data_IF_336721724908
#
_entry.id   IF_336721724908
#
_cell.length_a   1.000
_cell.length_b   1.000
_cell.length_c   1.000
_cell.angle_alpha   90.00
_cell.angle_beta   90.00
_cell.angle_gamma   90.00
#
_symmetry.space_group_name_H-M   'P 1'
#
loop_
_entity.id
_entity.type
_entity.pdbx_description
1 polymer ?
#
# COMPACT_ATOMS: atom_id res chain seq x y z
N UNK A 1 -6.49 0.86 -3.74
CA UNK A 1 -5.08 0.71 -3.95
C UNK A 1 -3.94 1.64 -4.89
N UNK A 2 -4.92 2.30 -6.14
CA UNK A 2 -4.68 3.56 -7.11
C UNK A 2 -3.84 4.67 -6.58
N UNK A 3 -4.18 4.92 -5.48
CA UNK A 3 -3.90 6.09 -4.38
C UNK A 3 -2.91 6.43 -3.81
N UNK A 4 -2.33 5.04 -3.32
CA UNK A 4 -1.13 4.87 -2.57
C UNK A 4 0.03 4.91 -3.94
N UNK A 5 -0.31 4.18 -4.66
CA UNK A 5 0.75 4.29 -6.08
C UNK A 5 1.22 5.83 -6.77
N UNK A 6 -0.20 6.35 -6.17
CA UNK A 6 0.45 7.88 -6.84
C UNK A 6 1.04 8.35 -5.91
N UNK A 7 0.76 8.48 -4.46
CA UNK A 7 1.32 9.38 -3.71
C UNK A 7 2.84 8.34 -3.47
N UNK A 8 3.08 7.54 -3.18
CA UNK A 8 4.60 7.02 -3.30
C UNK A 8 4.93 7.28 -4.54
N UNK A 9 4.97 7.52 -5.72
CA UNK A 9 5.29 7.87 -7.02
C UNK A 9 5.95 9.08 -6.83
N UNK A 10 5.07 9.76 -6.39
CA UNK A 10 5.33 11.06 -6.48
C UNK A 10 5.58 11.71 -5.09
N UNK A 11 6.09 11.05 -4.21
CA UNK A 11 6.84 11.38 -2.77
C UNK A 11 5.70 12.53 -2.31
N UNK A 12 4.67 12.57 -2.35
CA UNK A 12 3.38 13.38 -1.23
C UNK A 12 3.47 12.47 -0.24
N UNK A 13 4.26 13.02 0.66
CA UNK A 13 4.05 12.40 1.74
C UNK A 13 2.78 12.58 2.83
N UNK A 14 2.29 13.79 2.77
CA UNK A 14 0.99 14.12 3.20
C UNK A 14 -0.35 13.00 2.90
N UNK A 15 -0.63 13.31 1.90
CA UNK A 15 -1.26 12.31 1.08
C UNK A 15 -1.28 10.50 0.85
N UNK A 16 0.18 10.02 1.39
CA UNK A 16 0.57 8.83 1.27
C UNK A 16 0.44 8.46 2.30
N UNK A 17 0.44 8.97 3.55
CA UNK A 17 0.18 9.16 5.10
C UNK A 17 -1.71 9.01 5.15
N UNK A 18 -2.25 9.91 4.73
CA UNK A 18 -3.81 9.86 4.35
C UNK A 18 -4.30 8.17 4.28
N UNK A 19 -3.69 7.33 3.33
CA UNK A 19 -4.36 6.46 2.65
C UNK A 19 -3.76 5.46 3.66
N UNK A 20 -3.04 5.36 5.04
CA UNK A 20 -3.38 4.30 6.19
C UNK A 20 -3.94 4.82 7.37
N UNK A 21 -4.05 3.64 8.33
CA UNK A 21 -4.95 4.02 9.57
C UNK A 21 -3.63 4.29 10.54
N UNK A 22 -4.27 5.24 11.17
CA UNK A 22 -3.38 5.90 12.67
C UNK A 22 -2.47 4.74 13.31
N UNK A 23 -3.06 3.62 13.72
CA UNK A 23 -2.61 2.19 14.30
C UNK A 23 -1.58 1.52 13.16
N UNK A 24 -1.54 1.77 11.72
CA UNK A 24 -0.44 0.88 10.56
C UNK A 24 1.08 1.51 11.12
N UNK A 25 1.70 -0.03 11.23
CA UNK A 25 2.77 -0.01 11.15
C UNK A 25 3.87 1.34 10.91
N UNK A 26 4.29 2.19 12.14
CA UNK A 26 4.83 3.46 11.68
C UNK A 26 6.30 3.35 10.37
N UNK A 27 6.63 1.89 10.20
CA UNK A 27 7.79 1.86 9.21
C UNK A 27 7.74 1.57 7.54
N UNK A 28 5.93 1.48 7.59
CA UNK A 28 5.22 2.12 6.53
C UNK A 28 5.23 3.09 5.77
N UNK A 29 5.34 4.10 6.82
CA UNK A 29 5.35 6.13 6.42
C UNK A 29 6.60 5.87 5.48
N UNK A 30 6.09 7.02 4.41
CA UNK A 30 6.77 7.50 3.19
C UNK A 30 8.43 7.93 4.00
N UNK A 31 7.89 8.66 5.18
CA UNK A 31 9.48 9.53 6.07
C UNK A 31 9.80 8.47 6.77
N UNK A 32 9.46 7.24 6.53
CA UNK A 32 10.92 5.79 7.12
C UNK A 32 10.97 5.61 6.50
N UNK A 33 10.54 5.38 5.08
CA UNK A 33 11.02 4.84 3.54
C UNK A 33 11.80 5.60 2.69
N UNK A 34 12.46 6.90 3.34
CA UNK A 34 12.62 8.16 2.49
C UNK A 34 14.29 7.60 1.39
N UNK A 35 14.69 6.64 1.85
CA UNK A 35 15.68 6.50 0.97
C UNK A 35 15.10 4.69 -0.10
N UNK A 36 13.79 4.76 -0.17
CA UNK A 36 13.28 3.67 -1.28
C UNK A 36 12.98 4.49 -2.49
N UNK A 37 13.64 4.17 -3.03
CA UNK A 37 13.37 4.93 -4.70
C UNK A 37 12.73 3.92 -5.35
N UNK A 38 12.14 3.10 -4.77
CA UNK A 38 10.86 1.86 -5.60
C UNK A 38 10.19 3.11 -5.99
N UNK A 39 9.61 2.83 -7.36
CA UNK A 39 8.34 3.44 -8.02
C UNK A 39 7.85 1.73 -8.46
N UNK A 40 6.85 1.75 -8.52
CA UNK A 40 5.60 1.06 -8.90
C UNK A 40 5.13 1.52 -10.23
N UNK A 41 5.08 0.59 -10.68
CA UNK A 41 4.38 0.46 -12.26
C UNK A 41 3.30 0.09 -12.95
N UNK A 42 2.69 -0.88 -11.94
CA UNK A 42 1.82 -1.93 -12.26
C UNK A 42 1.26 -2.37 -11.38
N UNK A 43 0.08 -2.73 -11.05
CA UNK A 43 -0.96 -3.46 -9.94
C UNK A 43 -1.30 -4.40 -11.48
N UNK A 44 -1.67 -5.82 -10.82
CA UNK A 44 -2.80 -6.58 -11.55
C UNK A 44 -3.27 -7.85 -10.69
N UNK A 45 -3.91 -8.54 -11.51
CA UNK A 45 -4.60 -9.90 -10.62
C UNK A 45 -4.94 -9.41 -9.28
N UNK A 46 -5.75 -8.60 -8.62
CA UNK A 46 -6.03 -8.33 -7.27
C UNK A 46 -6.85 -9.38 -6.87
N UNK A 47 -6.88 -10.09 -5.78
CA UNK A 47 -7.59 -11.07 -5.12
C UNK A 47 -8.16 -10.19 -3.37
N UNK A 48 -9.68 -10.80 -3.27
CA UNK A 48 -10.22 -9.93 -2.20
C UNK A 48 -10.54 -11.21 -1.42
N UNK A 49 -10.23 -10.65 0.04
CA UNK A 49 -10.77 -11.57 1.03
C UNK A 49 -11.46 -11.15 2.24
N UNK A 50 -12.86 -11.21 2.32
CA UNK A 50 -13.78 -10.54 3.44
C UNK A 50 -13.25 -11.18 4.58
N UNK A 51 -12.83 -10.67 5.58
CA UNK A 51 -12.37 -11.40 7.16
C UNK A 51 -13.24 -10.46 7.88
N UNK A 52 -13.73 -9.64 7.71
CA UNK A 52 -14.90 -8.99 8.86
C UNK A 52 -15.81 -8.11 8.43
N UNK A 53 -16.95 -7.45 8.71
CA UNK A 53 -17.54 -6.18 8.20
C UNK A 53 -17.19 -5.20 7.37
N UNK A 54 -16.29 -4.94 8.38
CA UNK A 54 -14.90 -3.52 8.26
C UNK A 54 -13.73 -4.17 7.97
N UNK A 55 -13.24 -5.35 7.58
CA UNK A 55 -12.09 -5.79 7.11
C UNK A 55 -11.92 -6.35 6.25
N UNK A 56 -11.01 -6.62 5.13
CA UNK A 56 -10.37 -7.45 3.81
C UNK A 56 -9.49 -7.05 3.84
N UNK A 57 -8.96 -8.70 3.31
CA UNK A 57 -7.51 -8.96 2.85
C UNK A 57 -7.44 -8.33 1.49
N UNK A 58 -6.20 -8.23 0.88
CA UNK A 58 -6.34 -7.83 -1.05
C UNK A 58 -4.93 -8.57 -1.29
N UNK A 59 -5.14 -9.02 -2.55
CA UNK A 59 -3.35 -9.45 -2.65
C UNK A 59 -3.55 -8.75 -4.07
N UNK A 60 -1.88 -8.39 -4.45
CA UNK A 60 -1.95 -7.68 -5.43
C UNK A 60 -0.76 -8.06 -6.00
N UNK A 61 -0.58 -8.34 -7.26
CA UNK A 61 0.60 -8.60 -8.24
C UNK A 61 1.54 -6.78 -8.63
N UNK A 62 2.61 -6.64 -7.54
CA UNK A 62 3.18 -5.31 -8.07
C UNK A 62 4.27 -5.27 -9.03
N UNK A 63 4.36 -4.56 -10.23
CA UNK A 63 5.50 -4.73 -11.00
C UNK A 63 6.19 -3.09 -10.72
N UNK A 64 7.27 -3.08 -10.32
CA UNK A 64 8.27 -2.26 -9.98
C UNK A 64 9.70 -1.53 -11.00
N UNK A 65 9.90 -0.52 -11.01
CA UNK A 65 10.93 -0.20 -12.05
C UNK A 65 12.13 -0.38 -11.55
N UNK A 66 12.21 -0.18 -10.53
CA UNK A 66 13.95 0.34 -9.52
C UNK A 66 13.96 -0.27 -8.51
N UNK A 67 13.18 -1.50 -8.25
CA UNK A 67 13.31 -2.18 -6.87
C UNK A 67 14.26 -2.80 -6.81
N UNK A 68 15.54 -2.78 -6.12
CA UNK A 68 16.77 -3.64 -6.33
C UNK A 68 16.56 -5.08 -5.68
N UNK A 69 15.52 -5.50 -5.43
CA UNK A 69 15.48 -6.99 -5.35
C UNK A 69 15.05 -7.87 -5.82
N UNK A 70 13.88 -7.54 -6.57
CA UNK A 70 13.09 -8.22 -7.39
C UNK A 70 11.94 -7.17 -8.68
N UNK A 71 11.79 -7.11 -9.40
CA UNK A 71 10.75 -6.40 -10.42
C UNK A 71 9.32 -6.57 -10.43
N UNK A 72 8.90 -8.01 -9.65
CA UNK A 72 7.39 -8.41 -9.13
C UNK A 72 7.53 -8.20 -8.00
N UNK A 73 6.11 -8.27 -7.47
CA UNK A 73 6.29 -9.35 -5.85
C UNK A 73 4.78 -9.17 -6.20
N UNK A 74 4.64 -10.47 -5.04
CA UNK A 74 2.94 -10.14 -4.77
C UNK A 74 2.80 -9.35 -3.60
N UNK A 75 2.06 -8.48 -3.18
CA UNK A 75 2.10 -7.79 -1.78
C UNK A 75 0.11 -8.34 -1.27
N UNK A 76 0.52 -8.57 -0.14
CA UNK A 76 -0.77 -8.85 0.51
C UNK A 76 -0.88 -7.50 1.78
N UNK A 77 -2.32 -6.66 0.90
CA UNK A 77 -2.81 -5.98 2.09
C UNK A 77 -4.03 -5.96 3.32
N UNK A 78 -3.93 -5.54 4.21
CA UNK A 78 -5.02 -5.53 5.08
C UNK A 78 -5.73 -3.94 5.28
N UNK A 79 -6.70 -4.11 5.03
CA UNK A 79 -7.75 -2.80 4.79
C UNK A 79 -8.67 -2.73 5.85
N UNK A 80 -8.80 -1.82 5.91
CA UNK A 80 -10.23 -1.55 7.34
C UNK A 80 -10.93 -0.11 7.09
N UNK A 81 -12.30 -0.32 7.44
CA UNK A 81 -13.06 0.43 7.46
C UNK A 81 -13.09 1.54 8.31
N UNK A 82 -12.36 2.74 8.38
CA UNK A 82 -12.49 4.03 8.80
C UNK A 82 -12.86 5.18 8.38
N UNK A 83 -13.22 5.91 9.03
CA UNK A 83 -13.93 7.51 8.21
C UNK A 83 -14.64 7.70 7.24
N UNK A 84 -15.43 6.39 7.12
CA UNK A 84 -16.45 6.46 5.94
C UNK A 84 -15.64 6.18 4.81
N UNK A 85 -14.40 4.94 5.14
CA UNK A 85 -13.34 4.47 3.80
C UNK A 85 -12.91 3.80 4.58
N UNK A 86 -12.30 3.18 3.07
CA UNK A 86 -11.44 1.90 3.52
C UNK A 86 -9.48 2.47 3.40
N UNK A 87 -9.05 2.06 4.01
CA UNK A 87 -7.43 2.72 4.39
C UNK A 87 -6.58 1.06 4.82
N UNK A 88 -5.15 1.40 4.18
CA UNK A 88 -4.54 0.09 4.66
C UNK A 88 -4.40 0.60 6.23
N UNK A 89 -4.17 -0.90 6.34
CA UNK A 89 -3.80 -1.01 7.84
C UNK A 89 -2.48 -1.60 8.40
N UNK A 90 -2.18 -2.70 7.11
CA UNK A 90 -0.94 -3.12 6.80
C UNK A 90 -0.49 -4.28 5.66
N UNK A 91 0.71 -3.96 5.53
CA UNK A 91 1.12 -4.29 4.12
C UNK A 91 2.18 -5.79 4.19
N UNK A 92 1.92 -6.53 4.09
CA UNK A 92 2.72 -7.65 3.78
C UNK A 92 3.47 -8.23 2.11
#
# INVERSE_FOLDING_TARGET
MKQRVTYLNKRDVAKYSSVFTAEADPSLRLEVAKDSRTTIIKLHDPQFVKLSEDTISVSVHETYLDYPKETEAERMYTLKKRDGGWKIDGID
#
